data_IF_904672390121
#
_entry.id   IF_904672390121
#
_cell.length_a   1.000
_cell.length_b   1.000
_cell.length_c   1.000
_cell.angle_alpha   90.00
_cell.angle_beta   90.00
_cell.angle_gamma   90.00
#
_symmetry.space_group_name_H-M   'P 1'
#
loop_
_entity.id
_entity.type
_entity.pdbx_description
1 polymer ?
#
# COMPACT_ATOMS: atom_id res chain seq x y z
N UNK A 1 -10.18 10.78 -42.57
CA UNK A 1 -10.08 11.53 -40.99
C UNK A 1 -10.19 10.23 -40.21
N UNK A 2 -9.62 9.74 -39.43
CA UNK A 2 -9.76 8.33 -38.79
C UNK A 2 -10.08 8.81 -37.34
N UNK A 3 -11.32 8.11 -36.81
CA UNK A 3 -11.97 8.08 -35.32
C UNK A 3 -11.35 7.15 -34.48
N UNK A 4 -11.47 7.65 -33.35
CA UNK A 4 -10.82 6.96 -31.89
C UNK A 4 -11.88 6.25 -31.61
N UNK A 5 -12.12 5.28 -30.65
CA UNK A 5 -13.01 5.06 -29.98
C UNK A 5 -13.75 5.91 -28.42
N UNK A 6 -15.14 6.05 -28.95
CA UNK A 6 -15.53 7.10 -28.09
C UNK A 6 -15.54 7.23 -26.78
N UNK A 7 -15.57 8.03 -25.83
CA UNK A 7 -15.60 7.99 -24.67
C UNK A 7 -16.28 7.12 -23.97
N UNK A 8 -17.53 7.00 -24.43
CA UNK A 8 -18.42 5.47 -23.61
C UNK A 8 -17.40 4.04 -23.56
N UNK A 9 -16.73 4.07 -24.99
CA UNK A 9 -16.05 2.57 -25.61
C UNK A 9 -14.87 2.64 -24.59
N UNK A 10 -14.28 3.75 -24.53
CA UNK A 10 -12.99 4.04 -24.01
C UNK A 10 -13.16 3.55 -22.28
N UNK A 11 -14.32 4.03 -21.73
CA UNK A 11 -14.34 3.68 -20.01
C UNK A 11 -15.15 2.25 -20.11
N UNK A 12 -16.02 2.10 -20.89
CA UNK A 12 -16.11 0.29 -21.09
C UNK A 12 -15.03 -0.46 -20.81
N UNK A 13 -14.15 -0.16 -21.93
CA UNK A 13 -13.08 -1.04 -22.20
C UNK A 13 -11.92 -0.62 -20.97
N UNK A 14 -11.67 0.20 -20.32
CA UNK A 14 -11.21 0.55 -18.75
C UNK A 14 -12.01 -0.48 -17.96
N UNK A 15 -13.20 -0.79 -17.88
CA UNK A 15 -14.28 -0.81 -16.65
C UNK A 15 -13.47 -2.75 -16.72
N UNK A 16 -13.14 -3.45 -17.95
CA UNK A 16 -13.10 -4.89 -18.08
C UNK A 16 -11.61 -4.89 -18.32
N UNK A 17 -10.67 -3.93 -17.93
CA UNK A 17 -9.09 -3.89 -18.26
C UNK A 17 -8.28 -4.11 -19.40
N UNK A 18 -9.14 -3.53 -20.02
CA UNK A 18 -8.32 -3.19 -21.40
C UNK A 18 -6.85 -2.03 -21.51
N UNK A 19 -5.41 -2.48 -21.58
CA UNK A 19 -4.29 -1.12 -21.67
C UNK A 19 -5.24 -0.46 -22.45
N UNK A 20 -4.08 0.67 -22.18
CA UNK A 20 -4.08 2.29 -22.96
C UNK A 20 -3.54 1.76 -24.81
N UNK A 21 -2.68 1.02 -24.39
CA UNK A 21 -2.11 0.67 -25.90
C UNK A 21 -3.23 0.35 -27.04
N UNK A 22 -4.23 -0.45 -26.37
CA UNK A 22 -5.40 -1.40 -27.53
C UNK A 22 -6.41 -0.27 -27.19
N UNK A 23 -6.75 0.85 -26.47
CA UNK A 23 -7.85 2.40 -26.73
C UNK A 23 -7.32 3.08 -27.54
N UNK A 24 -6.55 3.72 -27.48
CA UNK A 24 -5.77 4.65 -28.50
C UNK A 24 -5.26 4.29 -29.99
N UNK A 25 -5.79 3.18 -30.58
CA UNK A 25 -6.37 2.80 -31.97
C UNK A 25 -7.84 3.45 -32.30
N UNK A 26 -7.10 4.18 -34.09
CA UNK A 26 -8.02 5.00 -34.82
C UNK A 26 -8.36 4.06 -35.57
N UNK A 27 -9.64 4.46 -36.44
CA UNK A 27 -10.63 3.33 -36.93
C UNK A 27 -10.66 4.38 -38.45
N UNK A 28 -11.12 4.06 -40.13
CA UNK A 28 -11.21 4.35 -40.80
C UNK A 28 -12.71 5.10 -40.93
N UNK A 29 -14.25 4.24 -40.36
CA UNK A 29 -14.97 4.66 -39.75
C UNK A 29 -15.58 4.24 -38.59
N UNK A 30 -16.89 4.44 -38.50
CA UNK A 30 -17.98 4.02 -37.26
C UNK A 30 -17.68 2.60 -37.36
N UNK A 31 -18.32 2.11 -38.55
CA UNK A 31 -18.51 0.15 -38.23
C UNK A 31 -17.12 -0.36 -37.90
N UNK A 32 -15.91 -0.06 -38.51
CA UNK A 32 -14.72 -0.46 -37.91
C UNK A 32 -14.21 -0.53 -36.90
N UNK A 33 -14.75 0.95 -36.16
CA UNK A 33 -14.32 0.85 -34.56
C UNK A 33 -15.59 0.34 -33.82
N UNK A 34 -16.79 0.45 -34.05
CA UNK A 34 -17.86 -0.80 -33.68
C UNK A 34 -17.62 -1.97 -33.24
N UNK A 35 -16.93 -2.52 -34.30
CA UNK A 35 -16.48 -3.81 -34.68
C UNK A 35 -15.40 -4.39 -33.54
N UNK A 36 -14.42 -3.39 -34.19
CA UNK A 36 -13.26 -3.63 -33.34
C UNK A 36 -13.42 -3.19 -31.49
N UNK A 37 -14.14 -2.73 -31.27
CA UNK A 37 -14.59 -2.32 -29.91
C UNK A 37 -15.05 -4.06 -29.22
N UNK A 38 -16.31 -4.64 -29.79
CA UNK A 38 -16.92 -5.77 -29.36
C UNK A 38 -15.70 -6.66 -29.84
N UNK A 39 -15.20 -7.20 -30.42
CA UNK A 39 -13.92 -8.07 -30.56
C UNK A 39 -13.05 -7.92 -29.08
N UNK A 40 -12.71 -6.52 -29.22
CA UNK A 40 -11.75 -6.18 -27.53
C UNK A 40 -12.68 -6.32 -26.37
N UNK A 41 -14.07 -5.83 -26.48
CA UNK A 41 -14.41 -5.86 -25.13
C UNK A 41 -14.75 -7.85 -25.18
N UNK A 42 -15.27 -8.39 -26.02
CA UNK A 42 -15.68 -9.83 -25.80
C UNK A 42 -13.97 -10.74 -25.51
N UNK A 43 -12.95 -10.34 -26.33
CA UNK A 43 -11.78 -11.33 -25.40
C UNK A 43 -11.08 -10.97 -23.89
N UNK A 44 -11.42 -9.40 -23.65
CA UNK A 44 -11.09 -8.95 -22.35
C UNK A 44 -12.20 -9.42 -21.56
N UNK A 45 -13.81 -9.58 -21.41
CA UNK A 45 -14.70 -10.46 -20.82
C UNK A 45 -14.20 -11.76 -20.82
N UNK A 46 -13.66 -12.98 -21.86
CA UNK A 46 -13.57 -13.96 -21.80
C UNK A 46 -12.07 -14.33 -20.81
N UNK A 47 -10.85 -13.38 -20.89
CA UNK A 47 -9.86 -13.23 -20.02
C UNK A 47 -10.13 -13.34 -18.70
N UNK A 48 -10.46 -12.20 -18.63
CA UNK A 48 -11.46 -12.04 -17.08
C UNK A 48 -12.12 -13.26 -16.78
N UNK A 49 -13.45 -14.09 -17.30
CA UNK A 49 -13.83 -14.93 -16.48
C UNK A 49 -12.86 -16.30 -16.41
N UNK A 50 -11.90 -16.36 -17.63
CA UNK A 50 -11.06 -17.72 -17.49
C UNK A 50 -9.74 -17.12 -16.13
N UNK A 51 -9.61 -16.02 -15.47
CA UNK A 51 -8.98 -15.40 -14.34
C UNK A 51 -10.13 -15.76 -12.71
N UNK A 52 -10.71 -15.59 -13.24
CA UNK A 52 -11.87 -16.04 -12.09
C UNK A 52 -11.91 -17.74 -12.37
N UNK A 53 -12.25 -18.03 -12.63
CA UNK A 53 -12.91 -19.45 -13.29
C UNK A 53 -11.15 -20.22 -12.41
N UNK A 54 -9.90 -19.76 -12.55
CA UNK A 54 -8.84 -20.07 -12.43
C UNK A 54 -8.34 -20.56 -10.83
N UNK A 55 -8.94 -19.46 -10.37
CA UNK A 55 -9.16 -18.65 -8.76
C UNK A 55 -9.63 -20.04 -8.27
N UNK A 56 -11.07 -20.43 -8.68
CA UNK A 56 -11.76 -21.67 -7.89
C UNK A 56 -10.92 -23.20 -8.79
N UNK A 57 -10.50 -23.09 -9.65
CA UNK A 57 -10.14 -24.10 -9.92
C UNK A 57 -8.68 -25.19 -9.25
N UNK A 58 -7.92 -24.12 -8.90
CA UNK A 58 -6.47 -24.40 -8.66
C UNK A 58 -6.06 -23.85 -6.82
N UNK A 59 -7.21 -22.79 -6.78
CA UNK A 59 -7.37 -22.78 -4.92
C UNK A 59 -6.60 -21.83 -4.89
N UNK A 60 -6.14 -20.64 -5.98
CA UNK A 60 -5.13 -19.91 -5.78
C UNK A 60 -6.06 -18.69 -4.42
N UNK A 61 -4.69 -18.09 -4.21
CA UNK A 61 -4.96 -16.74 -3.25
C UNK A 61 -5.00 -15.29 -4.06
N UNK A 62 -5.91 -14.49 -3.96
CA UNK A 62 -5.89 -13.37 -4.60
C UNK A 62 -4.76 -12.79 -4.27
N UNK A 63 -4.18 -12.05 -5.22
CA UNK A 63 -2.61 -10.93 -5.79
C UNK A 63 -2.15 -10.92 -4.10
N UNK A 64 -3.13 -10.23 -3.81
CA UNK A 64 -3.15 -8.98 -2.54
C UNK A 64 -2.82 -9.73 -1.26
N UNK A 65 -3.21 -11.00 -0.95
CA UNK A 65 -3.13 -12.20 0.05
C UNK A 65 -1.55 -12.32 -0.35
N UNK A 66 -1.23 -13.31 -1.73
CA UNK A 66 0.03 -13.52 -2.01
C UNK A 66 1.32 -12.97 -1.70
N UNK A 67 0.85 -11.67 -2.00
CA UNK A 67 2.09 -10.90 -1.49
C UNK A 67 2.08 -10.55 0.03
N UNK A 68 1.09 -10.49 0.61
CA UNK A 68 0.97 -10.38 2.36
C UNK A 68 1.81 -11.54 3.00
N UNK A 69 1.60 -12.70 2.48
CA UNK A 69 2.34 -14.18 2.66
C UNK A 69 4.36 -14.12 2.53
N UNK A 70 4.14 -13.59 0.62
CA UNK A 70 5.70 -13.42 0.99
C UNK A 70 6.33 -12.46 1.74
N UNK A 71 6.02 -11.23 1.91
CA UNK A 71 6.53 -10.24 2.83
C UNK A 71 6.42 -10.87 4.36
N UNK A 72 5.16 -11.18 4.81
CA UNK A 72 6.01 -12.10 6.17
C UNK A 72 6.62 -12.90 6.60
N UNK A 73 6.94 -13.66 5.34
CA UNK A 73 8.18 -15.07 4.91
C UNK A 73 9.37 -14.51 5.00
N UNK A 74 9.51 -13.50 4.33
CA UNK A 74 10.87 -12.81 3.66
C UNK A 74 11.25 -12.24 4.97
N UNK A 75 10.42 -11.28 5.70
CA UNK A 75 10.33 -11.01 7.12
C UNK A 75 10.82 -11.61 8.19
N UNK A 76 10.29 -12.54 8.02
CA UNK A 76 10.35 -13.51 8.95
C UNK A 76 11.90 -14.15 9.23
N UNK A 77 11.73 -14.16 7.71
CA UNK A 77 13.51 -14.96 7.40
C UNK A 77 14.61 -13.84 8.03
N UNK A 78 14.72 -12.87 7.71
CA UNK A 78 15.03 -11.76 8.36
C UNK A 78 15.35 -11.78 9.69
N UNK A 79 14.65 -12.75 10.18
CA UNK A 79 14.79 -12.20 11.60
C UNK A 79 13.83 -11.21 12.18
N UNK A 80 12.61 -10.86 11.54
CA UNK A 80 11.23 -9.71 12.00
C UNK A 80 10.48 -10.39 12.58
N UNK A 81 10.28 -10.42 13.85
CA UNK A 81 9.29 -10.54 14.71
C UNK A 81 7.77 -10.17 14.49
N UNK A 82 6.53 -10.96 13.73
CA UNK A 82 5.68 -10.43 13.36
C UNK A 82 4.82 -9.95 14.67
N UNK A 83 3.72 -9.12 14.41
CA UNK A 83 3.42 -8.23 15.69
C UNK A 83 1.51 -8.28 14.96
N UNK A 84 0.68 -8.58 16.16
CA UNK A 84 -0.59 -8.01 15.54
C UNK A 84 -1.14 -7.01 16.84
N UNK A 85 -1.49 -5.57 16.33
CA UNK A 85 -1.96 -5.09 17.36
C UNK A 85 -3.73 -4.71 17.10
N UNK A 86 -4.38 -3.72 18.14
CA UNK A 86 -5.44 -3.50 17.69
C UNK A 86 -5.69 -2.35 16.53
N UNK A 87 -6.91 -2.50 15.89
CA UNK A 87 -7.60 -1.59 14.81
C UNK A 87 -8.03 -0.49 15.65
N UNK A 88 -8.30 -0.17 16.98
CA UNK A 88 -9.09 1.04 17.30
C UNK A 88 -7.98 1.03 18.64
N UNK A 89 -7.62 2.43 18.28
CA UNK A 89 -5.99 3.30 18.92
C UNK A 89 -6.90 4.34 19.77
N UNK A 90 -6.25 4.72 21.00
CA UNK A 90 -7.02 6.03 21.30
C UNK A 90 -6.14 7.37 20.53
N UNK A 91 -7.11 8.04 20.97
CA UNK A 91 -6.65 9.45 20.35
C UNK A 91 -5.67 9.67 20.71
N UNK A 92 -4.82 9.71 22.04
CA UNK A 92 -3.66 10.21 22.74
C UNK A 92 -2.54 9.44 21.98
N UNK A 93 -2.80 8.34 20.93
CA UNK A 93 -1.67 7.64 20.29
C UNK A 93 -1.41 8.42 18.85
N UNK A 94 -2.16 8.97 18.73
CA UNK A 94 -2.21 10.17 17.75
C UNK A 94 -1.65 11.33 17.77
N UNK A 95 -2.24 11.83 19.05
CA UNK A 95 -1.66 12.89 19.47
C UNK A 95 0.18 12.52 19.71
N UNK A 96 0.36 12.05 20.64
CA UNK A 96 2.20 11.65 20.81
C UNK A 96 2.95 11.28 19.04
N UNK A 97 2.36 11.48 17.88
CA UNK A 97 2.83 11.84 16.58
C UNK A 97 2.28 12.70 15.94
N UNK A 98 1.96 13.50 16.82
CA UNK A 98 1.47 14.71 16.51
C UNK A 98 0.26 15.11 15.49
N UNK A 99 -0.38 14.01 15.71
CA UNK A 99 -1.29 14.29 14.94
C UNK A 99 -2.65 14.72 15.72
N UNK A 100 -2.22 16.12 16.02
CA UNK A 100 -3.60 16.93 16.48
C UNK A 100 -5.29 17.44 15.99
N UNK A 101 -5.44 17.92 16.71
CA UNK A 101 -6.89 18.29 15.56
C UNK A 101 -6.85 19.27 14.40
N UNK A 102 -6.08 19.92 14.52
CA UNK A 102 -5.30 20.78 13.67
C UNK A 102 -4.26 20.07 12.98
N UNK A 103 -3.88 18.99 12.70
CA UNK A 103 -3.14 18.82 11.89
C UNK A 103 -4.08 17.76 10.50
N UNK A 104 -3.51 18.33 9.18
CA UNK A 104 -4.67 17.91 8.46
C UNK A 104 -4.83 15.91 8.46
N UNK A 105 -3.97 15.36 8.97
CA UNK A 105 -4.64 13.60 9.00
C UNK A 105 -5.29 13.84 9.92
N UNK A 106 -5.52 14.46 10.66
CA UNK A 106 -7.08 14.23 11.72
C UNK A 106 -8.33 14.75 10.95
N UNK A 107 -8.57 15.10 10.45
CA UNK A 107 -10.28 15.54 9.61
C UNK A 107 -10.33 13.57 8.36
N UNK A 108 -9.11 12.85 8.25
CA UNK A 108 -9.00 11.72 7.58
C UNK A 108 -9.25 10.72 8.33
N UNK A 109 -9.10 10.79 9.84
CA UNK A 109 -9.51 9.57 11.00
C UNK A 109 -10.77 9.43 11.01
N UNK A 110 -11.14 8.74 11.03
CA UNK A 110 -12.17 8.08 11.34
C UNK A 110 -12.07 7.91 12.76
N UNK A 111 -13.51 8.42 13.50
CA UNK A 111 -13.46 8.39 14.84
C UNK A 111 -14.75 7.41 15.86
N UNK A 112 -14.85 6.64 16.48
CA UNK A 112 -15.14 5.62 16.87
C UNK A 112 -16.27 5.94 18.39
N UNK A 113 -15.18 6.84 18.77
CA UNK A 113 -16.18 7.82 19.88
C UNK A 113 -15.09 9.42 20.32
N UNK A 114 -15.02 9.96 21.22
CA UNK A 114 -14.24 11.19 21.24
C UNK A 114 -12.99 10.43 21.33
N UNK A 115 -12.90 9.32 22.50
CA UNK A 115 -11.39 9.30 22.75
C UNK A 115 -10.94 8.12 22.24
N UNK A 116 -11.28 7.21 20.45
CA UNK A 116 -10.80 6.13 19.84
C UNK A 116 -10.85 6.29 18.62
N UNK A 117 -10.52 5.78 17.82
CA UNK A 117 -10.28 5.82 16.58
C UNK A 117 -9.71 4.81 15.65
N UNK A 118 -10.14 4.04 14.81
CA UNK A 118 -9.60 3.13 13.86
C UNK A 118 -7.95 3.46 13.37
N UNK A 119 -6.81 2.84 13.48
CA UNK A 119 -6.01 3.44 13.14
C UNK A 119 -5.48 3.76 11.57
N UNK A 120 -5.33 5.00 11.38
CA UNK A 120 -5.01 5.95 9.91
C UNK A 120 -3.89 4.83 9.40
N UNK A 121 -3.13 4.17 10.23
CA UNK A 121 -1.26 4.17 10.44
C UNK A 121 -0.81 2.93 11.38
N UNK A 122 -0.16 2.34 11.03
CA UNK A 122 0.48 0.96 12.08
C UNK A 122 1.63 2.25 12.93
N UNK A 123 2.65 2.62 12.63
CA UNK A 123 3.31 3.42 13.51
C UNK A 123 2.61 3.41 15.30
N UNK A 124 1.97 4.29 15.16
CA UNK A 124 1.45 4.79 17.00
C UNK A 124 1.16 3.22 17.77
N UNK A 125 1.15 2.10 16.79
CA UNK A 125 0.92 0.47 17.71
C UNK A 125 2.47 0.29 18.05
N UNK A 126 3.03 0.45 17.06
CA UNK A 126 4.50 -0.07 17.31
C UNK A 126 5.00 0.55 17.49
N UNK A 127 5.43 1.79 18.20
CA UNK A 127 6.03 2.64 19.02
C UNK A 127 5.70 2.27 19.92
N UNK A 128 4.30 2.46 20.71
CA UNK A 128 3.72 1.52 21.86
C UNK A 128 4.29 -0.01 22.00
N UNK A 129 4.25 -1.15 21.41
CA UNK A 129 5.24 -2.04 21.53
C UNK A 129 6.77 -2.02 21.99
N UNK A 130 7.36 -1.28 21.19
CA UNK A 130 8.64 -0.78 21.15
C UNK A 130 9.26 -0.05 22.54
N UNK A 131 8.32 0.55 22.94
CA UNK A 131 8.20 1.30 24.58
C UNK A 131 8.55 -0.04 25.70
N UNK A 132 7.72 -0.76 25.19
CA UNK A 132 7.94 -1.81 26.16
C UNK A 132 8.81 -2.81 25.79
N UNK A 133 9.21 -3.37 24.56
CA UNK A 133 9.92 -4.34 24.26
C UNK A 133 11.70 -4.00 24.44
N UNK A 134 11.82 -2.74 24.59
CA UNK A 134 13.14 -2.30 24.90
C UNK A 134 13.77 -2.75 26.27
N UNK A 135 12.81 -2.89 27.34
CA UNK A 135 13.28 -3.51 28.75
C UNK A 135 13.03 -4.89 28.63
N UNK A 136 12.85 -5.66 27.90
CA UNK A 136 12.01 -7.09 27.72
C UNK A 136 13.18 -8.09 26.62
N UNK A 137 13.82 -7.37 25.91
CA UNK A 137 14.03 -7.67 24.51
C UNK A 137 15.89 -7.06 24.44
N UNK A 138 16.59 -7.77 23.65
CA UNK A 138 17.95 -7.73 23.42
C UNK A 138 18.02 -6.98 22.21
N UNK A 139 19.07 -5.65 21.98
CA UNK A 139 18.95 -4.69 20.78
C UNK A 139 19.55 -5.89 19.69
N UNK A 140 19.65 -5.80 18.48
CA UNK A 140 18.71 -4.99 18.08
C UNK A 140 17.21 -5.64 17.84
N UNK A 141 16.12 -4.85 18.12
CA UNK A 141 14.60 -5.12 18.45
C UNK A 141 14.48 -4.90 16.68
N UNK A 142 13.73 -6.05 16.36
CA UNK A 142 12.94 -5.97 14.60
C UNK A 142 11.64 -6.54 14.87
N UNK A 143 10.91 -5.81 14.73
CA UNK A 143 9.08 -6.12 14.23
C UNK A 143 8.97 -5.30 13.34
N UNK A 144 7.79 -6.14 12.86
CA UNK A 144 6.98 -6.01 11.66
C UNK A 144 5.47 -5.86 11.61
N UNK A 145 4.77 -5.33 11.12
CA UNK A 145 3.24 -5.36 11.29
C UNK A 145 2.49 -5.62 10.18
N UNK A 146 1.84 -6.28 9.52
CA UNK A 146 0.63 -6.03 8.35
C UNK A 146 -0.47 -6.16 8.57
N UNK A 147 -1.23 -5.42 8.52
CA UNK A 147 -2.56 -5.23 8.63
C UNK A 147 -3.18 -3.69 8.21
N UNK A 148 -4.98 -4.14 8.05
CA UNK A 148 -5.51 -2.67 7.58
C UNK A 148 -5.42 -1.57 8.41
N UNK A 149 -5.60 -0.35 7.88
CA UNK A 149 -5.64 0.79 8.23
C UNK A 149 -6.75 1.49 7.81
N UNK A 150 -7.33 3.23 8.03
CA UNK A 150 -8.63 3.13 7.74
C UNK A 150 -8.07 4.66 7.64
N UNK A 151 -8.51 5.46 6.47
CA UNK A 151 -8.29 6.97 6.04
C UNK A 151 -9.40 7.35 5.44
N UNK A 152 -10.35 8.60 5.40
CA UNK A 152 -11.17 8.97 4.84
C UNK A 152 -10.53 9.85 3.56
N UNK A 153 -10.46 9.24 2.82
CA UNK A 153 -9.94 9.37 1.40
C UNK A 153 -10.83 10.32 0.46
N UNK A 154 -10.03 11.21 -0.10
CA UNK A 154 -10.57 11.91 -1.16
C UNK A 154 -10.97 10.96 -2.36
N UNK A 155 -12.40 10.86 -3.05
CA UNK A 155 -12.59 10.10 -4.55
C UNK A 155 -11.05 10.55 -5.43
N UNK A 156 -10.69 8.98 -5.92
CA UNK A 156 -9.27 9.30 -6.27
C UNK A 156 -9.51 8.18 -6.94
N UNK A 157 -8.58 7.36 -7.96
CA UNK A 157 -8.17 6.06 -8.47
C UNK A 157 -6.90 5.58 -7.58
N UNK A 158 -6.55 5.90 -6.75
CA UNK A 158 -5.03 5.88 -6.13
C UNK A 158 -4.98 5.78 -4.70
N UNK A 159 -6.70 5.72 -4.33
CA UNK A 159 -7.22 5.97 -2.82
C UNK A 159 -8.05 5.01 -2.08
N UNK A 160 -8.13 4.56 -0.98
CA UNK A 160 -9.04 3.71 -0.28
C UNK A 160 -9.45 4.22 0.81
N UNK A 161 -10.42 4.34 1.78
CA UNK A 161 -11.17 4.56 2.86
C UNK A 161 -10.65 3.13 3.46
N UNK A 162 -10.31 1.87 3.16
CA UNK A 162 -9.60 0.79 4.14
C UNK A 162 -8.20 0.35 3.08
N UNK A 163 -7.14 0.34 3.68
CA UNK A 163 -6.49 -0.42 2.77
C UNK A 163 -5.38 -0.96 3.77
N UNK A 164 -4.64 -2.06 3.70
CA UNK A 164 -3.37 -2.64 3.86
C UNK A 164 -2.29 -2.33 4.04
N UNK A 165 -1.62 -2.01 5.16
CA UNK A 165 -0.18 -1.48 5.35
C UNK A 165 0.94 -2.46 5.92
N UNK A 166 1.79 -3.03 5.53
CA UNK A 166 3.05 -3.00 5.98
C UNK A 166 4.11 -2.04 6.59
N UNK A 167 4.55 -2.13 8.15
CA UNK A 167 5.21 -1.24 8.47
C UNK A 167 6.29 -2.26 9.71
N UNK A 168 7.77 -1.94 9.12
CA UNK A 168 8.80 -2.46 9.77
C UNK A 168 9.23 -1.26 10.34
N UNK A 169 9.87 -1.60 11.47
CA UNK A 169 10.84 -1.61 12.39
C UNK A 169 12.00 -2.09 13.14
N UNK A 170 13.38 -1.58 12.65
CA UNK A 170 14.52 -1.97 13.36
C UNK A 170 15.29 -0.81 14.45
N UNK A 171 15.49 -1.21 15.49
CA UNK A 171 16.02 -0.67 16.88
C UNK A 171 16.88 -0.84 17.38
N UNK A 172 17.98 0.02 17.90
CA UNK A 172 18.97 0.16 18.46
C UNK A 172 20.13 -0.55 17.54
N UNK A 173 20.31 -0.41 16.18
CA UNK A 173 21.29 -0.29 15.52
C UNK A 173 22.30 0.61 15.68
N UNK A 174 23.53 0.33 15.02
CA UNK A 174 24.37 1.77 14.96
C UNK A 174 24.11 3.01 14.68
N UNK A 175 24.20 4.13 14.91
CA UNK A 175 23.54 5.43 14.19
C UNK A 175 24.30 5.62 12.72
N UNK A 176 25.77 5.20 12.37
CA UNK A 176 25.69 5.66 10.87
C UNK A 176 25.39 4.30 10.70
N UNK A 177 24.78 3.39 10.85
CA UNK A 177 24.06 1.94 10.01
C UNK A 177 23.14 2.66 9.31
N UNK A 178 21.88 3.37 10.39
CA UNK A 178 21.27 3.52 9.95
C UNK A 178 20.35 3.81 8.47
N UNK A 179 21.07 4.59 7.62
CA UNK A 179 21.01 4.70 6.40
C UNK A 179 21.06 3.68 5.23
N UNK A 180 22.46 2.66 5.45
CA UNK A 180 22.24 1.89 4.24
C UNK A 180 21.11 0.56 5.05
N UNK A 181 21.35 0.37 6.52
CA UNK A 181 20.27 -0.53 6.92
C UNK A 181 18.26 -0.27 6.41
N UNK A 182 18.35 1.04 6.31
CA UNK A 182 17.03 1.70 5.76
C UNK A 182 16.82 1.09 4.09
N UNK A 183 17.93 1.73 3.44
CA UNK A 183 17.81 1.02 1.60
C UNK A 183 17.89 -0.48 1.92
N UNK A 184 18.30 -0.74 2.86
CA UNK A 184 18.73 -2.51 2.40
C UNK A 184 17.21 -3.00 2.59
N UNK A 185 16.40 -2.44 4.12
CA UNK A 185 15.08 -2.85 4.04
C UNK A 185 14.29 -2.56 3.10
N UNK A 186 14.31 -1.16 2.06
CA UNK A 186 13.56 -0.56 1.01
C UNK A 186 13.98 -2.23 0.22
N UNK A 187 14.85 -2.60 -0.14
CA UNK A 187 15.75 -2.90 -1.26
C UNK A 187 14.75 -4.70 -1.22
N UNK A 188 15.31 -4.93 0.06
CA UNK A 188 14.22 -6.37 0.20
C UNK A 188 12.95 -6.66 0.20
N UNK A 189 11.91 -5.53 0.17
CA UNK A 189 10.46 -5.51 0.49
C UNK A 189 10.27 -5.07 -1.53
N UNK A 190 10.99 -4.23 -1.67
CA UNK A 190 10.49 -3.91 -3.12
C UNK A 190 10.79 -5.59 -4.07
N UNK A 191 12.19 -6.08 -3.93
CA UNK A 191 12.96 -7.53 -4.61
C UNK A 191 11.40 -8.45 -4.21
N UNK A 192 10.78 -8.64 -3.16
CA UNK A 192 9.64 -9.27 -2.42
C UNK A 192 8.34 -8.71 -3.20
N UNK A 193 8.16 -8.16 -3.35
CA UNK A 193 6.89 -7.27 -3.84
C UNK A 193 7.37 -7.48 -5.60
N UNK A 194 7.97 -8.26 -6.11
CA UNK A 194 8.31 -8.30 -7.68
C UNK A 194 8.92 -6.87 -8.34
N UNK A 195 8.93 -6.10 -7.63
CA UNK A 195 8.95 -4.54 -8.73
C UNK A 195 11.06 -4.03 -8.08
N UNK A 196 11.34 -4.47 -9.58
CA UNK A 196 12.50 -4.05 -9.63
C UNK A 196 12.97 -2.34 -9.65
N UNK A 197 12.09 -1.89 -10.21
CA UNK A 197 12.53 -0.43 -11.26
C UNK A 197 11.50 0.40 -9.84
N UNK A 198 12.21 1.01 -9.00
CA UNK A 198 12.05 2.38 -8.28
C UNK A 198 13.45 3.00 -8.27
N UNK A 199 12.44 4.29 -7.36
CA UNK A 199 13.56 5.38 -7.11
C UNK A 199 13.29 5.37 -5.82
N UNK A 200 14.34 5.96 -4.98
CA UNK A 200 14.37 7.16 -3.31
C UNK A 200 13.99 8.38 -3.17
N UNK A 201 13.15 9.35 -3.40
CA UNK A 201 13.20 10.75 -3.08
C UNK A 201 13.00 11.35 -1.66
N UNK A 202 14.38 12.47 -0.87
CA UNK A 202 13.40 12.73 0.10
C UNK A 202 12.77 13.57 -0.14
N UNK A 203 11.45 13.55 1.26
CA UNK A 203 10.89 14.74 1.32
C UNK A 203 9.72 14.95 2.87
N UNK A 204 9.85 15.96 2.81
CA UNK A 204 9.40 16.72 4.35
C UNK A 204 7.83 16.46 4.83
N UNK A 205 7.95 15.30 5.85
CA UNK A 205 6.75 15.03 6.27
C UNK A 205 6.64 15.86 6.99
N UNK A 206 4.84 16.02 7.82
CA UNK A 206 5.14 16.67 8.58
C UNK A 206 4.71 16.38 10.17
N UNK A 207 4.86 14.58 9.90
CA UNK A 207 4.75 13.69 10.92
C UNK A 207 6.46 13.43 11.73
N UNK A 208 7.46 13.35 10.45
CA UNK A 208 8.81 12.59 10.92
C UNK A 208 9.47 13.88 10.40
N UNK A 209 9.32 14.85 9.35
CA UNK A 209 10.20 15.87 9.36
C UNK A 209 10.88 15.13 7.99
N UNK A 210 12.65 14.89 7.68
CA UNK A 210 12.79 14.20 6.89
C UNK A 210 12.28 12.94 6.39
N UNK A 211 11.56 12.03 5.42
CA UNK A 211 11.72 11.07 5.42
C UNK A 211 11.60 10.34 3.73
N UNK A 212 12.57 8.97 3.34
CA UNK A 212 12.44 8.73 2.05
C UNK A 212 11.42 8.31 1.86
N UNK A 213 10.71 8.92 0.59
CA UNK A 213 9.70 7.98 -0.21
C UNK A 213 10.19 7.07 -1.15
N UNK A 214 9.58 6.00 -1.41
CA UNK A 214 9.33 4.77 -2.76
C UNK A 214 8.79 4.89 -3.71
N UNK A 215 9.12 5.56 -4.40
CA UNK A 215 8.79 5.80 -6.02
C UNK A 215 8.57 4.58 -6.95
N UNK A 216 7.57 4.19 -7.57
CA UNK A 216 7.60 3.22 -8.67
C UNK A 216 6.29 3.75 -9.62
N UNK A 217 6.47 4.55 -10.36
CA UNK A 217 4.93 5.25 -10.81
C UNK A 217 4.54 6.42 -9.82
N UNK A 218 4.05 5.66 -8.58
CA UNK A 218 3.79 6.33 -7.75
C UNK A 218 4.13 5.93 -6.38
N UNK A 219 4.23 6.68 -5.08
CA UNK A 219 4.44 6.47 -3.98
C UNK A 219 3.67 5.19 -3.38
N UNK A 220 4.58 4.23 -3.04
CA UNK A 220 4.16 2.89 -2.72
C UNK A 220 4.61 2.81 -1.48
N UNK A 221 5.43 3.53 -1.20
CA UNK A 221 6.09 3.76 0.73
C UNK A 221 6.83 5.12 1.26
N UNK A 222 6.77 5.03 2.44
CA UNK A 222 7.79 6.26 2.49
C UNK A 222 8.76 5.30 4.31
N UNK A 223 9.86 6.04 4.62
CA UNK A 223 10.80 5.45 5.29
C UNK A 223 11.33 6.73 5.95
N UNK A 224 11.50 6.40 7.20
CA UNK A 224 12.16 7.13 8.11
C UNK A 224 13.56 6.59 9.18
N UNK A 225 14.12 7.66 10.14
CA UNK A 225 15.01 7.33 10.48
C UNK A 225 14.92 8.30 12.30
N UNK A 226 15.30 7.31 12.85
CA UNK A 226 15.36 7.76 14.73
C UNK A 226 16.70 7.99 15.02
N UNK A 227 17.31 8.41 16.16
CA UNK A 227 16.43 9.45 17.13
C UNK A 227 15.16 10.46 16.44
N UNK A 228 14.64 10.58 16.43
CA UNK A 228 13.27 12.04 15.74
C UNK A 228 12.56 12.40 17.64
N UNK A 229 12.12 13.82 17.22
CA UNK A 229 11.77 14.78 18.56
C UNK A 229 10.70 14.15 18.73
N UNK A 230 9.62 13.25 17.83
CA UNK A 230 8.63 12.56 18.57
C UNK A 230 9.09 11.30 18.94
N UNK A 231 9.77 10.91 19.22
CA UNK A 231 9.96 9.37 20.49
C UNK A 231 10.45 9.45 21.20
N UNK A 232 10.42 11.16 21.68
CA UNK A 232 10.45 11.07 23.27
C UNK A 232 8.99 10.84 24.26
N UNK A 233 8.07 11.36 23.15
CA UNK A 233 6.64 11.15 23.61
C UNK A 233 6.29 10.08 23.71
N UNK A 234 7.28 8.60 23.80
CA UNK A 234 7.49 7.11 23.35
C UNK A 234 8.32 7.13 24.60
N UNK A 235 9.61 7.94 24.69
CA UNK A 235 10.36 7.10 25.71
C UNK A 235 11.36 6.14 24.90
N UNK A 236 11.92 6.82 23.95
CA UNK A 236 12.20 5.79 23.07
C UNK A 236 13.39 6.78 22.36
N UNK A 237 14.72 6.63 22.63
CA UNK A 237 16.12 7.18 21.94
C UNK A 237 17.28 6.70 21.63
N UNK A 238 17.17 5.61 20.98
CA UNK A 238 17.46 4.70 20.22
C UNK A 238 17.77 5.01 19.15
N UNK A 239 18.60 4.82 18.25
CA UNK A 239 18.40 4.88 16.99
C UNK A 239 17.75 4.01 16.38
N UNK A 240 17.45 3.92 15.59
CA UNK A 240 16.19 3.40 14.73
C UNK A 240 15.96 3.37 13.56
N UNK A 241 15.27 2.64 12.45
CA UNK A 241 14.82 2.78 10.84
C UNK A 241 13.74 1.85 11.04
N UNK A 242 13.04 2.72 10.34
CA UNK A 242 11.17 2.42 10.16
C UNK A 242 10.91 2.22 8.76
N UNK A 243 9.91 1.59 7.80
CA UNK A 243 9.65 1.56 6.53
C UNK A 243 7.87 1.45 6.65
N UNK A 244 7.14 2.29 5.98
CA UNK A 244 5.76 1.80 5.50
C UNK A 244 5.52 1.89 4.21
N UNK A 245 4.88 0.64 4.22
CA UNK A 245 3.93 0.00 2.54
C UNK A 245 3.08 0.12 2.47
N UNK A 246 1.95 0.32 1.62
CA UNK A 246 0.89 0.09 1.27
C UNK A 246 0.83 -1.06 0.20
N UNK A 247 0.14 -2.14 0.76
CA UNK A 247 0.47 -3.96 -0.34
C UNK A 247 -0.87 -3.19 -1.37
N UNK A 248 -1.78 -2.77 -1.23
CA UNK A 248 -2.35 -2.45 -2.50
C UNK A 248 -1.74 -1.57 -3.95
N UNK A 249 -0.98 -0.79 -3.60
CA UNK A 249 -0.03 0.29 -4.44
C UNK A 249 1.20 -0.77 -4.91
N UNK A 250 1.82 -1.52 -3.98
CA UNK A 250 2.70 -2.83 -4.11
C UNK A 250 1.88 -3.38 -5.52
N UNK A 251 0.86 -4.23 -5.14
CA UNK A 251 0.16 -4.95 -6.37
C UNK A 251 -0.45 -4.13 -7.13
N UNK A 252 -0.88 -3.36 -6.83
CA UNK A 252 -1.43 -2.05 -8.46
C UNK A 252 -0.21 -2.20 -9.07
N UNK A 253 1.11 -1.37 -8.83
CA UNK A 253 2.48 -1.38 -9.43
C UNK A 253 2.46 -2.54 -10.43
N UNK A 254 2.45 -4.01 -9.84
CA UNK A 254 3.41 -5.08 -9.49
C UNK A 254 2.68 -5.51 -10.73
N UNK A 255 0.89 -5.18 -10.75
CA UNK A 255 0.41 -5.76 -12.18
C UNK A 255 -0.36 -4.77 -13.21
N UNK A 256 0.58 -3.95 -13.00
CA UNK A 256 0.02 -2.53 -13.89
C UNK A 256 -1.14 -2.12 -13.79
N UNK A 257 -1.77 -2.16 -13.19
CA UNK A 257 -3.37 -1.77 -12.81
C UNK A 257 -3.31 -0.17 -12.58
N UNK A 258 -3.85 0.59 -13.07
CA UNK A 258 -4.08 1.98 -12.95
C UNK A 258 -5.27 2.81 -11.95
N UNK A 259 -6.06 2.01 -11.65
CA UNK A 259 -7.14 1.82 -10.47
C UNK A 259 -7.17 1.08 -9.15
N UNK A 260 -6.39 1.37 -8.13
CA UNK A 260 -6.20 0.57 -6.68
C UNK A 260 -7.78 0.17 -6.20
N UNK A 261 -8.66 0.24 -6.62
CA UNK A 261 -10.23 -0.62 -6.29
C UNK A 261 -10.42 -1.87 -7.14
N UNK A 262 -9.46 -1.97 -7.75
CA UNK A 262 -9.09 -3.48 -8.62
C UNK A 262 -8.48 -4.26 -7.28
N UNK A 263 -7.36 -3.91 -6.43
CA UNK A 263 -6.66 -4.96 -5.43
C UNK A 263 -7.34 -4.48 -4.45
N UNK A 264 -8.02 -3.61 -4.04
CA UNK A 264 -8.28 -3.23 -2.75
C UNK A 264 -9.41 -3.82 -2.06
N UNK A 265 -9.67 -4.09 -0.86
CA UNK A 265 -11.04 -5.06 -0.31
C UNK A 265 -12.39 -4.35 -0.64
N UNK A 266 -12.91 -5.50 -1.84
CA UNK A 266 -14.05 -4.53 -2.60
C UNK A 266 -15.33 -5.80 -2.97
N UNK A 267 -16.31 -5.49 -3.13
CA UNK A 267 -17.51 -6.45 -3.25
C UNK A 267 -17.68 -6.59 -4.89
N UNK A 268 -17.25 -5.03 -5.90
CA UNK A 268 -17.18 -5.05 -7.30
C UNK A 268 -16.07 -5.64 -7.91
N UNK A 269 -14.79 -5.98 -7.50
CA UNK A 269 -13.69 -6.98 -7.90
C UNK A 269 -13.12 -7.92 -6.97
N UNK A 270 -12.89 -8.64 -7.56
CA UNK A 270 -11.74 -9.86 -7.07
C UNK A 270 -10.93 -10.26 -8.20
N UNK A 271 -9.47 -10.03 -7.15
CA UNK A 271 -8.02 -10.43 -8.09
C UNK A 271 -7.77 -9.57 -9.41
N UNK A 272 -8.55 -7.98 -9.20
CA UNK A 272 -8.36 -7.44 -10.49
C UNK A 272 -9.24 -7.65 -11.39
N UNK A 273 -10.46 -8.44 -11.59
CA UNK A 273 -11.12 -8.67 -12.26
C UNK A 273 -12.48 -7.83 -11.68
N UNK A 274 -13.39 -7.20 -12.59
CA UNK A 274 -14.61 -6.58 -12.26
C UNK A 274 -15.91 -8.18 -12.45
N UNK A 275 -16.11 -8.07 -11.45
CA UNK A 275 -17.60 -9.08 -11.12
C UNK A 275 -18.98 -8.57 -11.76
N UNK A 276 -19.28 -7.88 -12.83
CA UNK A 276 -20.31 -7.40 -13.30
C UNK A 276 -20.01 -7.34 -14.92
N UNK A 277 -19.21 -8.55 -15.23
CA UNK A 277 -18.81 -8.94 -16.95
C UNK A 277 -19.93 -9.83 -17.50
#
# INVERSE_FOLDING_TARGET
>A
MTIPFSPVQKQRLREVGVGPELMDRAFQDARERDGAFRQVEKAAIRKSRERIEALQRNRFRPVLCELEDCLVETLTKEGFVQVATPLIIARQMLANMSITSDHPLSKQVFWVSENRCLRPMLAPSLYSLLKRLIRLWKKPIRIFEVGPCFRKESRGGQHSNEFTMLNVVELGLPEEERKHRLEDLIALIMRASGITTYRLSTKRSEVYGDTLDVVSGVEVGSAAMGPHKLDAHWGIFDPWVGVGFGLERLVMVREGFRNIQRVSRSLEYLDGVRLNI
#
